data_IF_207165708188
#
_entry.id   IF_207165708188
#
_cell.length_a   1.000
_cell.length_b   1.000
_cell.length_c   1.000
_cell.angle_alpha   90.00
_cell.angle_beta   90.00
_cell.angle_gamma   90.00
#
_symmetry.space_group_name_H-M   'P 1'
#
loop_
_entity.id
_entity.type
_entity.pdbx_description
1 polymer ?
#
# COMPACT_ATOMS: atom_id res chain seq x y z
N UNK A 1 -9.05 -17.02 -11.87
CA UNK A 1 -10.57 -18.01 -11.41
C UNK A 1 -11.88 -16.64 -10.83
N UNK A 2 -13.10 -17.13 -10.85
CA UNK A 2 -14.27 -16.33 -11.05
C UNK A 2 -14.35 -15.71 -9.46
N UNK A 3 -15.14 -14.99 -9.07
CA UNK A 3 -15.48 -14.41 -7.89
C UNK A 3 -16.98 -15.86 -7.51
N UNK A 4 -17.29 -16.74 -8.29
CA UNK A 4 -18.30 -17.79 -7.92
C UNK A 4 -17.41 -18.85 -7.53
N UNK A 5 -15.89 -19.17 -7.98
CA UNK A 5 -14.96 -19.97 -7.52
C UNK A 5 -14.51 -20.04 -5.82
N UNK A 6 -14.18 -18.16 -5.46
CA UNK A 6 -13.92 -17.99 -4.50
C UNK A 6 -14.91 -17.53 -3.29
N UNK A 7 -15.96 -17.75 -3.65
CA UNK A 7 -17.45 -17.88 -2.86
C UNK A 7 -17.68 -19.32 -2.77
N UNK A 8 -17.76 -20.23 -3.48
CA UNK A 8 -17.41 -21.71 -3.42
C UNK A 8 -16.32 -22.48 -1.97
N UNK A 9 -15.11 -21.55 -2.22
CA UNK A 9 -14.28 -22.06 -0.95
C UNK A 9 -14.74 -20.93 0.20
N UNK A 10 -15.14 -19.92 0.51
CA UNK A 10 -15.55 -19.40 1.25
C UNK A 10 -16.94 -20.34 2.11
N UNK A 11 -17.74 -21.06 1.49
CA UNK A 11 -18.57 -21.59 2.19
C UNK A 11 -18.46 -23.16 2.23
N UNK A 12 -16.93 -23.26 2.08
CA UNK A 12 -16.96 -24.73 2.22
C UNK A 12 -16.12 -25.17 3.64
N UNK A 13 -15.50 -23.69 4.37
CA UNK A 13 -14.93 -23.55 5.60
C UNK A 13 -15.22 -22.55 6.08
N UNK A 14 -15.76 -23.20 7.49
CA UNK A 14 -15.79 -22.13 8.88
C UNK A 14 -14.78 -21.45 8.93
N UNK A 15 -13.76 -21.24 9.16
CA UNK A 15 -12.69 -20.62 10.21
C UNK A 15 -11.41 -19.79 9.10
N UNK A 16 -10.91 -18.48 8.93
CA UNK A 16 -10.52 -18.02 8.22
C UNK A 16 -9.40 -17.36 9.07
N UNK A 17 -7.92 -17.55 8.53
CA UNK A 17 -7.09 -16.62 8.93
C UNK A 17 -6.65 -15.63 7.40
N UNK A 18 -7.47 -14.51 7.90
CA UNK A 18 -6.80 -13.14 6.87
C UNK A 18 -5.49 -12.54 6.95
N UNK A 19 -4.23 -12.70 5.73
CA UNK A 19 -3.25 -12.36 5.82
C UNK A 19 -3.36 -11.30 4.34
N UNK A 20 -2.66 -10.08 4.74
CA UNK A 20 -1.85 -9.27 3.52
C UNK A 20 -0.57 -9.33 3.92
N UNK A 21 0.48 -8.71 3.09
CA UNK A 21 1.73 -8.29 2.65
C UNK A 21 2.01 -7.43 3.74
N UNK A 22 3.46 -7.56 4.37
CA UNK A 22 4.74 -6.93 4.89
C UNK A 22 3.77 -5.32 4.76
N UNK A 23 3.98 -4.21 5.49
CA UNK A 23 3.90 -3.10 5.25
C UNK A 23 2.51 -2.50 5.37
N UNK A 24 0.99 -3.24 5.07
CA UNK A 24 -0.05 -3.22 4.93
C UNK A 24 -0.40 -2.10 4.68
N UNK A 25 -1.19 -1.16 3.41
CA UNK A 25 -0.87 -0.09 3.40
C UNK A 25 -3.22 -0.12 3.37
N UNK A 26 -3.46 0.87 3.03
CA UNK A 26 -5.14 1.18 2.87
C UNK A 26 -5.88 0.23 2.23
N UNK A 27 -5.43 -1.01 1.06
CA UNK A 27 -6.28 -1.80 0.12
C UNK A 27 -5.72 -3.27 0.88
N UNK A 28 -4.65 -3.56 1.05
CA UNK A 28 -4.49 -4.46 2.01
C UNK A 28 -5.48 -4.85 3.43
N UNK A 29 -5.42 -3.44 4.06
CA UNK A 29 -6.21 -3.41 5.83
C UNK A 29 -7.43 -3.56 5.49
N UNK A 30 -8.02 -2.69 4.59
CA UNK A 30 -9.66 -2.38 4.42
C UNK A 30 -9.90 -3.20 3.86
N UNK A 31 -9.69 -3.92 2.69
CA UNK A 31 -9.95 -5.44 1.92
C UNK A 31 -10.01 -6.22 3.03
N UNK A 32 -8.94 -6.28 3.79
CA UNK A 32 -8.99 -7.02 4.96
C UNK A 32 -10.30 -7.40 5.45
N UNK A 33 -10.57 -6.32 6.29
CA UNK A 33 -11.45 -5.81 7.21
C UNK A 33 -12.49 -6.11 6.98
N UNK A 34 -12.66 -5.75 5.91
CA UNK A 34 -13.92 -5.92 4.60
C UNK A 34 -15.18 -7.11 4.29
N UNK A 35 -13.81 -7.82 4.06
CA UNK A 35 -14.22 -9.39 3.97
C UNK A 35 -14.31 -10.09 5.68
N UNK A 36 -13.22 -9.78 6.29
CA UNK A 36 -13.62 -10.13 7.92
C UNK A 36 -14.95 -9.73 8.70
N UNK A 37 -15.31 -8.69 8.15
CA UNK A 37 -16.68 -8.49 8.55
C UNK A 37 -18.18 -9.18 7.99
N UNK A 38 -17.50 -9.15 6.32
CA UNK A 38 -18.68 -10.11 5.99
C UNK A 38 -18.84 -11.83 5.80
N UNK A 39 -16.99 -11.94 6.39
CA UNK A 39 -17.09 -13.20 6.83
C UNK A 39 -18.05 -13.47 8.04
N UNK A 40 -18.11 -12.67 9.23
CA UNK A 40 -19.03 -12.58 10.44
C UNK A 40 -20.33 -12.86 10.22
N UNK A 41 -20.87 -11.51 9.30
CA UNK A 41 -22.18 -12.03 8.87
C UNK A 41 -22.81 -13.13 8.21
N UNK A 42 -21.85 -13.55 7.24
CA UNK A 42 -22.35 -15.04 7.07
C UNK A 42 -22.18 -16.34 8.33
N UNK A 43 -21.70 -15.75 9.62
CA UNK A 43 -21.84 -17.18 10.00
C UNK A 43 -20.49 -17.47 10.25
N UNK A 44 -19.53 -16.85 9.99
CA UNK A 44 -17.92 -17.75 9.69
C UNK A 44 -17.16 -16.90 10.75
N UNK A 45 -16.05 -17.70 11.38
CA UNK A 45 -14.99 -17.47 12.11
C UNK A 45 -13.83 -16.26 11.54
N UNK A 46 -13.27 -15.51 12.06
CA UNK A 46 -12.06 -14.72 11.34
C UNK A 46 -11.28 -14.20 12.15
N UNK A 47 -9.76 -14.09 11.69
CA UNK A 47 -8.91 -13.72 12.82
C UNK A 47 -7.79 -12.86 11.31
N UNK A 48 -7.43 -11.80 11.41
CA UNK A 48 -6.82 -11.08 10.66
C UNK A 48 -5.28 -11.24 10.59
N UNK A 49 -4.19 -10.68 10.39
CA UNK A 49 -2.53 -10.62 10.65
C UNK A 49 -1.88 -10.16 9.55
N UNK A 50 -1.24 -9.72 10.27
CA UNK A 50 0.12 -8.65 9.44
C UNK A 50 1.29 -8.72 10.07
N UNK A 51 2.63 -8.95 9.18
CA UNK A 51 3.78 -8.92 9.65
C UNK A 51 3.94 -7.07 9.49
N UNK A 52 4.09 -6.95 10.41
CA UNK A 52 4.99 -5.39 10.60
C UNK A 52 4.71 -5.14 12.29
N UNK A 53 5.79 -4.12 12.13
CA UNK A 53 6.29 -3.68 14.06
C UNK A 53 5.37 -3.46 14.88
N UNK A 54 4.35 -2.32 13.85
CA UNK A 54 2.74 -2.25 14.86
C UNK A 54 1.73 -2.21 13.63
N UNK A 55 0.53 -2.00 14.19
CA UNK A 55 -0.59 -1.52 13.09
C UNK A 55 -0.46 -0.11 12.59
N UNK A 56 -0.76 0.09 11.61
CA UNK A 56 -0.57 1.53 10.82
C UNK A 56 -1.80 2.69 11.44
N UNK A 57 -0.83 3.88 12.46
CA UNK A 57 -1.87 4.65 12.72
C UNK A 57 -2.61 5.22 12.47
N UNK A 58 -2.66 5.65 10.68
CA UNK A 58 -3.44 6.21 9.53
C UNK A 58 -4.61 5.58 10.20
N UNK A 59 -4.82 4.13 9.83
CA UNK A 59 -6.15 3.41 9.54
C UNK A 59 -6.38 2.72 10.89
N UNK A 60 -6.19 3.05 12.19
CA UNK A 60 -6.48 3.03 13.65
C UNK A 60 -7.75 2.74 13.56
N UNK A 61 -8.69 3.98 12.76
CA UNK A 61 -10.06 4.01 13.00
C UNK A 61 -11.13 3.35 12.24
N UNK A 62 -10.48 1.93 11.14
CA UNK A 62 -10.75 1.12 10.53
C UNK A 62 -12.13 0.65 11.83
N UNK A 63 -13.42 0.23 11.52
CA UNK A 63 -13.73 -1.33 11.65
C UNK A 63 -13.31 -2.00 11.83
N UNK A 64 -13.53 -3.38 12.90
CA UNK A 64 -12.40 -4.28 12.90
C UNK A 64 -10.89 -4.18 13.16
N UNK A 65 -9.94 -2.61 13.20
CA UNK A 65 -8.76 -2.81 13.17
C UNK A 65 -8.23 -3.43 14.67
N UNK A 66 -8.78 -3.70 15.51
CA UNK A 66 -8.89 -4.24 16.88
C UNK A 66 -8.27 -5.89 16.89
N UNK A 67 -8.90 -5.99 15.75
CA UNK A 67 -8.98 -8.04 15.73
C UNK A 67 -7.47 -7.78 14.43
N UNK A 68 -6.77 -7.38 14.06
CA UNK A 68 -5.76 -7.50 13.45
C UNK A 68 -4.31 -7.64 14.68
N UNK A 69 -4.18 -8.91 14.15
CA UNK A 69 -2.82 -9.45 14.78
C UNK A 69 -1.54 -8.79 14.21
N UNK A 70 -0.84 -8.13 14.98
CA UNK A 70 0.41 -7.19 14.09
C UNK A 70 2.06 -7.75 14.76
N UNK A 71 2.55 -7.92 13.66
CA UNK A 71 4.04 -8.58 14.40
C UNK A 71 4.63 -9.75 15.35
N UNK A 72 3.53 -10.52 15.74
CA UNK A 72 3.48 -11.79 16.21
C UNK A 72 2.76 -13.20 15.39
N UNK A 73 3.69 -13.89 15.31
CA UNK A 73 2.94 -15.19 14.85
C UNK A 73 1.86 -15.82 15.48
N UNK A 74 0.69 -15.77 14.33
CA UNK A 74 -0.70 -16.39 14.30
C UNK A 74 -0.56 -17.58 14.60
N UNK A 75 -0.62 -18.99 15.30
CA UNK A 75 -0.84 -20.47 14.80
C UNK A 75 -2.44 -20.68 14.42
N UNK A 76 -2.66 -20.88 13.22
CA UNK A 76 -4.29 -21.46 13.12
C UNK A 76 -4.13 -22.63 13.71
N UNK A 77 -5.89 -23.51 13.73
CA UNK A 77 -6.13 -24.24 13.98
C UNK A 77 -6.48 -24.74 13.03
N UNK A 78 -6.10 -26.40 12.97
CA UNK A 78 -5.89 -27.21 12.11
C UNK A 78 -7.11 -26.91 10.70
N UNK A 79 -8.47 -26.59 10.77
CA UNK A 79 -9.52 -26.68 10.58
C UNK A 79 -9.38 -25.22 9.65
N UNK A 80 -8.65 -24.43 9.42
CA UNK A 80 -8.44 -23.18 9.40
C UNK A 80 -8.43 -22.91 7.82
N UNK A 81 -8.54 -22.17 7.00
CA UNK A 81 -8.57 -21.74 6.07
C UNK A 81 -7.25 -20.37 5.62
N UNK A 82 -6.87 -20.01 4.73
CA UNK A 82 -6.14 -19.39 4.58
C UNK A 82 -6.74 -18.47 3.96
N UNK A 83 -6.81 -17.01 3.78
CA UNK A 83 -7.17 -15.66 2.48
C UNK A 83 -5.97 -14.80 2.78
N UNK A 84 -5.15 -14.90 1.82
CA UNK A 84 -4.59 -14.11 1.28
C UNK A 84 -4.95 -12.77 0.26
N UNK A 85 -5.09 -11.36 1.02
CA UNK A 85 -5.50 -10.37 0.49
C UNK A 85 -4.42 -9.05 -0.12
N UNK A 86 -4.71 -8.69 -1.06
CA UNK A 86 -3.53 -7.95 -1.77
C UNK A 86 -2.39 -8.50 -1.57
N UNK A 87 -1.83 -9.23 -1.88
CA UNK A 87 -0.19 -9.95 -1.55
C UNK A 87 0.06 -11.02 -2.60
N UNK A 88 0.65 -9.73 -3.56
CA UNK A 88 0.92 -10.91 -4.79
C UNK A 88 2.03 -11.52 -4.77
N UNK A 89 2.63 -12.02 -3.68
CA UNK A 89 3.99 -13.31 -3.92
C UNK A 89 3.67 -13.56 -2.50
N UNK A 90 4.66 -14.66 -2.01
CA UNK A 90 4.53 -15.61 -0.72
C UNK A 90 5.67 -14.89 -0.11
N UNK A 91 6.59 -14.29 -0.74
CA UNK A 91 7.61 -13.85 -0.19
C UNK A 91 7.28 -12.66 0.50
N UNK A 92 6.04 -11.90 0.11
CA UNK A 92 6.01 -10.43 0.80
C UNK A 92 4.77 -10.82 1.74
N UNK A 93 4.03 -12.35 1.91
CA UNK A 93 3.66 -12.33 3.19
C UNK A 93 4.29 -12.59 5.04
N UNK A 94 5.64 -12.48 4.65
CA UNK A 94 6.20 -11.86 5.94
C UNK A 94 6.66 -13.42 6.83
N UNK A 95 6.32 -13.43 8.15
CA UNK A 95 6.25 -14.27 9.06
C UNK A 95 5.28 -15.14 8.72
N UNK A 96 4.28 -15.26 7.45
CA UNK A 96 3.48 -15.97 7.43
C UNK A 96 3.64 -16.44 6.02
N UNK A 97 4.74 -16.57 5.39
CA UNK A 97 5.44 -17.05 4.11
C UNK A 97 5.36 -18.84 4.32
N UNK A 98 5.56 -18.91 5.65
CA UNK A 98 5.72 -20.45 5.74
C UNK A 98 4.02 -21.81 6.24
N UNK A 99 3.71 -20.51 6.58
CA UNK A 99 1.88 -20.94 6.09
C UNK A 99 1.67 -21.57 5.14
N UNK A 100 2.40 -21.62 3.68
CA UNK A 100 1.98 -21.60 2.37
C UNK A 100 2.55 -23.13 1.63
N UNK A 101 3.60 -23.24 2.92
CA UNK A 101 4.51 -24.90 2.57
C UNK A 101 3.05 -25.57 3.57
N UNK A 102 2.10 -25.41 4.10
CA UNK A 102 1.82 -26.40 4.94
C UNK A 102 0.17 -26.80 4.02
N UNK A 103 0.11 -28.06 3.47
CA UNK A 103 -1.62 -28.55 3.05
C UNK A 103 -2.74 -27.58 3.70
N UNK A 104 -2.59 -26.57 3.61
CA UNK A 104 -3.63 -26.00 3.97
C UNK A 104 -4.50 -25.17 2.76
N UNK A 105 -6.09 -25.43 3.00
CA UNK A 105 -7.19 -24.70 2.15
C UNK A 105 -6.52 -22.93 2.30
N UNK A 106 -6.53 -23.02 0.90
CA UNK A 106 -5.98 -21.45 0.32
C UNK A 106 -6.40 -20.57 -0.29
N UNK A 107 -6.95 -19.54 -0.44
CA UNK A 107 -7.31 -18.56 -1.15
C UNK A 107 -6.71 -17.38 -1.27
N UNK A 108 -6.86 -16.47 -2.39
CA UNK A 108 -5.50 -15.42 -3.28
C UNK A 108 -6.63 -14.64 -3.54
N UNK A 109 -6.98 -13.14 -3.09
CA UNK A 109 -7.36 -12.29 -3.38
C UNK A 109 -6.48 -11.15 -4.01
N UNK A 110 -6.30 -10.78 -5.15
CA UNK A 110 -5.33 -10.05 -5.34
C UNK A 110 -5.63 -9.04 -7.02
N UNK A 111 -5.26 -7.77 -6.94
CA UNK A 111 -5.28 -7.21 -8.18
C UNK A 111 -3.64 -6.86 -9.31
N UNK A 112 -2.70 -7.05 -8.37
CA UNK A 112 -0.92 -6.84 -8.97
C UNK A 112 -1.26 -7.61 -10.46
N UNK A 113 -0.98 -7.31 -11.35
CA UNK A 113 -0.53 -7.55 -12.86
C UNK A 113 0.91 -8.60 -12.42
N UNK A 114 1.68 -8.56 -11.41
CA UNK A 114 2.87 -8.91 -11.39
C UNK A 114 2.61 -10.61 -10.71
N UNK A 115 1.49 -10.69 -10.10
CA UNK A 115 0.74 -11.60 -9.28
C UNK A 115 0.99 -13.30 -10.20
N UNK A 116 1.97 -14.06 -9.97
CA UNK A 116 1.69 -15.07 -10.61
C UNK A 116 0.68 -15.96 -11.15
N UNK A 117 -0.79 -15.86 -10.20
CA UNK A 117 -2.09 -15.86 -10.45
C UNK A 117 -2.45 -15.37 -11.42
N UNK A 118 -2.12 -14.32 -12.35
CA UNK A 118 -2.52 -13.86 -13.67
C UNK A 118 -2.03 -14.46 -14.70
N UNK A 119 -1.19 -15.51 -14.09
CA UNK A 119 -0.21 -16.67 -15.35
C UNK A 119 -0.35 -17.85 -14.62
N UNK A 120 -1.57 -18.59 -13.75
CA UNK A 120 -2.06 -19.77 -13.45
C UNK A 120 -0.77 -20.38 -12.64
N UNK A 121 -0.41 -19.49 -12.00
CA UNK A 121 0.90 -20.11 -11.21
C UNK A 121 1.03 -19.11 -9.93
N UNK A 122 -0.08 -19.38 -9.61
CA UNK A 122 -0.47 -18.47 -7.98
C UNK A 122 -0.32 -19.45 -6.79
N UNK A 123 -0.63 -18.91 -5.87
CA UNK A 123 -1.02 -19.89 -4.72
C UNK A 123 -1.44 -21.23 -5.12
N UNK A 124 -0.79 -22.22 -3.99
CA UNK A 124 -1.79 -23.68 -4.29
C UNK A 124 -3.20 -23.34 -3.81
N UNK A 125 -4.12 -23.42 -4.62
CA UNK A 125 -5.19 -23.55 -4.27
C UNK A 125 -6.19 -22.75 -5.20
N UNK A 126 -6.93 -21.55 -4.60
CA UNK A 126 -8.03 -20.81 -5.49
C UNK A 126 -7.18 -19.64 -5.58
N UNK A 127 -6.98 -18.72 -6.93
CA UNK A 127 -6.35 -18.29 -6.97
C UNK A 127 -7.60 -16.47 -7.95
N UNK A 128 -8.45 -15.70 -6.94
CA UNK A 128 -9.28 -14.63 -7.25
C UNK A 128 -8.24 -13.69 -7.70
N UNK A 129 -7.87 -13.32 -9.15
CA UNK A 129 -6.92 -12.20 -9.32
C UNK A 129 -7.15 -12.06 -10.83
N UNK A 130 -7.52 -10.42 -10.66
CA UNK A 130 -8.63 -10.58 -11.89
C UNK A 130 -7.60 -8.46 -11.62
N UNK A 131 -7.27 -7.85 -13.06
CA UNK A 131 -6.44 -6.21 -12.75
C UNK A 131 -8.06 -5.76 -12.67
N UNK A 132 -8.11 -4.88 -11.73
CA UNK A 132 -8.40 -4.02 -11.24
C UNK A 132 -8.00 -2.59 -10.28
N UNK A 133 -9.06 -1.29 -9.71
CA UNK A 133 -8.28 -0.22 -9.44
C UNK A 133 -7.84 -0.57 -7.74
N UNK A 134 -7.94 -1.81 -7.17
CA UNK A 134 -7.77 -2.55 -5.83
C UNK A 134 -8.24 -3.42 -5.76
N UNK A 135 -7.86 -4.77 -4.51
CA UNK A 135 -8.52 -5.84 -4.47
C UNK A 135 -9.57 -5.68 -3.69
N UNK A 136 -9.75 -4.52 -2.87
CA UNK A 136 -11.32 -3.97 -2.57
C UNK A 136 -12.52 -3.92 -3.31
N UNK A 137 -12.20 -3.98 -4.81
CA UNK A 137 -13.41 -4.42 -5.64
C UNK A 137 -13.75 -5.90 -5.97
N UNK A 138 -12.76 -6.70 -5.74
CA UNK A 138 -12.64 -7.83 -5.29
C UNK A 138 -13.66 -8.36 -4.11
N UNK A 139 -12.85 -7.54 -3.21
CA UNK A 139 -13.89 -8.40 -1.91
C UNK A 139 -15.12 -7.60 -1.91
N UNK A 140 -15.97 -6.71 -2.82
CA UNK A 140 -16.94 -6.08 -2.91
C UNK A 140 -17.62 -6.74 -3.69
N UNK A 141 -17.18 -7.15 -4.72
CA UNK A 141 -18.27 -8.67 -5.52
C UNK A 141 -18.13 -9.99 -4.92
N UNK A 142 -17.17 -10.61 -4.15
CA UNK A 142 -17.49 -11.30 -3.23
C UNK A 142 -18.19 -11.49 -2.13
N UNK A 143 -18.24 -9.98 -1.61
CA UNK A 143 -19.57 -10.19 -0.63
C UNK A 143 -21.11 -9.96 -1.73
N UNK A 144 -21.13 -9.34 -2.58
CA UNK A 144 -22.27 -9.41 -3.03
C UNK A 144 -22.49 -11.18 -3.47
N UNK A 145 -21.47 -11.34 -4.05
CA UNK A 145 -22.07 -13.35 -4.54
C UNK A 145 -22.18 -14.10 -2.74
N UNK A 146 -21.98 -13.81 -2.24
CA UNK A 146 -21.67 -14.52 -0.63
C UNK A 146 -23.85 -14.34 -0.47
N UNK A 147 -24.01 -12.63 -1.13
CA UNK A 147 -25.47 -12.54 -0.65
C UNK A 147 -25.29 -11.82 0.90
N UNK A 148 -23.94 -11.59 1.30
CA UNK A 148 -24.25 -10.88 2.59
C UNK A 148 -24.68 -8.71 2.60
N UNK A 149 -25.17 -8.48 3.10
CA UNK A 149 -25.82 -7.34 3.15
C UNK A 149 -24.81 -6.49 3.32
N UNK A 150 -24.47 -5.17 2.64
CA UNK A 150 -23.46 -4.07 2.54
C UNK A 150 -23.91 -3.72 3.95
N UNK A 151 -22.67 -3.28 5.18
CA UNK A 151 -23.03 -2.30 6.39
C UNK A 151 -21.79 -1.32 5.58
N UNK A 152 -22.14 -0.46 6.72
CA UNK A 152 -21.82 1.13 7.02
C UNK A 152 -20.21 0.62 7.43
N UNK A 153 -20.24 -0.32 7.91
CA UNK A 153 -18.63 -0.27 8.57
C UNK A 153 -18.01 -1.37 7.23
N UNK A 154 -18.38 -2.20 6.95
CA UNK A 154 -17.60 -2.87 5.60
C UNK A 154 -17.40 -1.93 4.51
N UNK A 155 -18.78 -0.80 4.09
CA UNK A 155 -18.34 0.13 3.39
C UNK A 155 -17.27 1.10 3.92
N UNK A 156 -17.15 1.49 5.33
CA UNK A 156 -15.79 2.11 5.28
C UNK A 156 -14.62 1.75 5.15
N UNK A 157 -14.63 0.83 4.99
CA UNK A 157 -13.13 -0.25 4.88
C UNK A 157 -12.97 -0.55 3.29
N UNK A 158 -13.92 -0.59 2.44
CA UNK A 158 -13.90 -0.72 0.87
C UNK A 158 -13.29 0.57 0.60
N UNK A 159 -14.42 1.81 0.91
CA UNK A 159 -13.40 3.25 0.88
C UNK A 159 -12.32 3.37 1.32
N UNK A 160 -11.55 2.97 1.95
CA UNK A 160 -10.23 2.96 2.58
C UNK A 160 -9.81 2.40 1.26
N UNK A 161 -9.98 0.71 0.79
CA UNK A 161 -9.21 0.23 0.11
C UNK A 161 -9.10 1.11 -1.11
N UNK A 162 -10.28 1.06 -1.79
CA UNK A 162 -10.53 2.06 -2.93
C UNK A 162 -10.06 3.32 -3.38
N UNK A 163 -10.01 3.73 -2.43
CA UNK A 163 -9.30 5.46 -2.20
C UNK A 163 -8.23 5.69 -2.24
N UNK A 164 -7.38 4.85 -1.21
CA UNK A 164 -5.73 4.92 -0.94
C UNK A 164 -5.23 4.44 -2.38
N UNK A 165 -5.81 3.44 -2.94
CA UNK A 165 -4.81 2.93 -4.12
C UNK A 165 -5.26 3.33 -5.54
N UNK A 166 -6.21 4.07 -5.63
CA UNK A 166 -6.46 5.44 -6.35
C UNK A 166 -5.83 6.51 -6.39
N UNK A 167 -5.14 6.27 -5.43
CA UNK A 167 -5.13 8.28 -5.17
C UNK A 167 -5.96 9.14 -5.04
N UNK A 168 -7.38 8.26 -4.28
CA UNK A 168 -8.16 9.32 -4.32
C UNK A 168 -9.22 9.46 -5.33
N UNK A 169 -8.99 8.40 -6.07
CA UNK A 169 -9.60 8.21 -7.51
C UNK A 169 -9.16 9.03 -8.77
N UNK A 170 -7.87 9.55 -8.40
CA UNK A 170 -7.12 10.36 -9.26
C UNK A 170 -6.14 9.15 -10.45
N UNK A 171 -6.48 8.18 -10.50
CA UNK A 171 -5.63 7.33 -11.10
C UNK A 171 -6.27 6.87 -12.44
N UNK A 172 -5.19 6.31 -13.56
CA UNK A 172 -5.68 5.66 -14.66
C UNK A 172 -6.41 4.05 -14.49
N UNK A 173 -5.96 3.45 -13.04
CA UNK A 173 -6.65 2.32 -12.66
C UNK A 173 -8.62 2.18 -12.60
N UNK A 174 -9.10 4.08 -12.24
CA UNK A 174 -10.06 4.02 -12.16
C UNK A 174 -11.46 4.09 -13.13
N UNK A 175 -12.27 3.17 -13.00
CA UNK A 175 -13.10 2.79 -13.85
C UNK A 175 -14.82 2.74 -13.79
N UNK A 176 -15.62 2.73 -14.92
CA UNK A 176 -16.98 2.82 -14.17
C UNK A 176 -17.02 1.59 -13.32
N UNK A 177 -17.02 0.75 -12.83
CA UNK A 177 -17.02 -0.61 -12.17
C UNK A 177 -16.46 0.53 -10.36
N UNK A 178 -15.08 0.86 -10.64
CA UNK A 178 -15.07 1.72 -8.90
C UNK A 178 -15.86 2.42 -8.72
N UNK A 179 -16.49 3.33 -9.56
CA UNK A 179 -17.58 4.47 -9.22
C UNK A 179 -19.26 4.01 -9.21
N UNK A 180 -19.05 2.81 -9.72
CA UNK A 180 -20.55 2.00 -9.34
C UNK A 180 -20.47 1.25 -7.67
N UNK A 181 -19.56 0.38 -7.59
CA UNK A 181 -18.87 -0.02 -6.08
C UNK A 181 -19.35 1.50 -5.53
N UNK A 182 -18.35 2.84 -5.46
CA UNK A 182 -18.54 4.03 -4.32
C UNK A 182 -20.39 4.02 -4.48
N UNK A 183 -20.96 3.84 -5.75
CA UNK A 183 -22.33 4.31 -5.11
C UNK A 183 -23.52 3.61 -4.20
N UNK A 184 -22.89 1.81 -4.25
CA UNK A 184 -22.91 1.39 -3.24
C UNK A 184 -22.62 1.15 -1.86
N UNK A 185 -21.54 1.87 -1.57
CA UNK A 185 -20.55 2.14 -0.13
C UNK A 185 -21.63 3.18 -0.10
N UNK A 186 -22.11 4.27 -0.57
CA UNK A 186 -23.24 5.17 -0.06
C UNK A 186 -24.43 4.88 0.72
N UNK A 187 -25.23 4.04 -0.21
CA UNK A 187 -26.63 3.36 -0.41
C UNK A 187 -26.26 2.56 1.04
N UNK A 188 -24.79 1.82 1.51
CA UNK A 188 -24.59 1.13 2.46
C UNK A 188 -24.43 2.15 3.94
N UNK A 189 -24.61 3.71 3.57
CA UNK A 189 -24.35 4.09 4.81
C UNK A 189 -23.21 4.83 5.27
N UNK A 190 -22.26 4.51 3.75
CA UNK A 190 -20.92 5.41 4.07
C UNK A 190 -21.13 6.82 4.87
N UNK A 191 -20.17 6.64 6.00
CA UNK A 191 -20.42 8.65 6.24
C UNK A 191 -18.78 8.98 5.49
N UNK A 192 -18.72 9.38 4.01
CA UNK A 192 -17.97 9.51 3.02
C UNK A 192 -17.47 11.36 3.49
N UNK A 193 -17.74 12.27 4.51
CA UNK A 193 -16.87 13.42 4.35
C UNK A 193 -16.15 12.67 5.51
N UNK A 194 -16.91 11.94 6.55
CA UNK A 194 -15.57 11.37 7.75
C UNK A 194 -13.96 10.90 7.54
N UNK A 195 -14.71 9.42 6.57
CA UNK A 195 -13.73 8.80 6.15
C UNK A 195 -12.53 9.52 5.41
N UNK A 196 -12.88 10.51 4.53
CA UNK A 196 -12.03 11.01 3.79
C UNK A 196 -11.20 12.32 4.64
N UNK A 197 -11.78 12.95 5.53
CA UNK A 197 -11.18 13.70 6.61
C UNK A 197 -10.11 13.11 7.14
N UNK A 198 -10.36 11.42 7.54
CA UNK A 198 -9.45 10.94 8.40
C UNK A 198 -8.55 10.53 7.43
N UNK A 199 -8.64 10.08 6.15
CA UNK A 199 -7.35 9.24 5.43
C UNK A 199 -6.64 10.39 4.32
N UNK A 200 -7.05 11.52 4.06
CA UNK A 200 -6.40 12.56 3.30
C UNK A 200 -6.31 14.09 3.59
N UNK A 201 -7.21 14.48 5.05
CA UNK A 201 -7.25 15.49 5.49
C UNK A 201 -6.75 15.83 7.34
N UNK A 202 -6.40 14.95 7.55
CA UNK A 202 -5.82 15.03 8.45
C UNK A 202 -4.09 13.95 8.94
N UNK A 203 -3.59 15.41 9.06
CA UNK A 203 -1.98 15.06 9.50
C UNK A 203 -1.76 15.41 11.06
N UNK A 204 -0.31 14.51 11.38
CA UNK A 204 0.58 15.09 12.72
C UNK A 204 1.54 16.57 11.81
N UNK A 205 1.11 17.19 13.11
CA UNK A 205 1.51 18.88 13.05
C UNK A 205 3.46 18.27 12.27
N UNK A 206 3.70 17.29 13.54
CA UNK A 206 5.05 16.80 12.87
C UNK A 206 5.59 16.90 11.34
N UNK A 207 4.57 16.19 10.83
CA UNK A 207 4.68 15.45 9.04
C UNK A 207 4.85 17.33 8.56
N UNK A 208 3.67 17.85 8.61
CA UNK A 208 3.65 19.24 8.61
C UNK A 208 5.04 19.74 8.19
N UNK A 209 5.57 20.12 9.63
CA UNK A 209 6.84 20.82 10.05
C UNK A 209 8.02 20.19 9.22
N UNK A 210 8.21 18.56 8.49
CA UNK A 210 9.37 18.31 8.34
C UNK A 210 8.67 18.20 6.46
N UNK A 211 7.37 18.69 6.36
CA UNK A 211 7.16 18.78 5.19
C UNK A 211 7.90 19.99 4.73
N UNK A 212 7.73 20.81 5.17
CA UNK A 212 7.68 22.42 5.34
C UNK A 212 9.67 22.69 4.93
N UNK A 213 9.84 21.84 6.12
CA UNK A 213 11.39 21.75 6.39
C UNK A 213 11.81 21.23 5.08
N UNK A 214 11.67 19.91 4.41
CA UNK A 214 12.21 19.43 3.06
C UNK A 214 11.87 20.37 2.27
N UNK A 215 11.29 20.89 2.36
CA UNK A 215 10.50 22.43 1.27
C UNK A 215 11.49 23.28 0.90
N UNK A 216 12.36 24.25 2.30
CA UNK A 216 12.83 24.80 2.39
C UNK A 216 14.26 23.88 2.04
N UNK A 217 14.79 23.36 2.60
CA UNK A 217 16.26 22.24 1.66
C UNK A 217 15.97 21.70 0.44
N UNK A 218 14.87 21.89 -0.29
CA UNK A 218 14.91 21.61 -1.42
C UNK A 218 16.05 22.75 -2.96
N UNK A 219 16.87 22.01 -3.14
CA UNK A 219 17.33 22.25 -4.54
C UNK A 219 16.48 21.70 -5.84
N UNK A 220 16.40 22.52 -6.91
CA UNK A 220 16.23 22.32 -8.19
C UNK A 220 17.33 22.34 -9.38
N UNK A 221 17.20 21.94 -10.13
CA UNK A 221 18.34 21.79 -11.23
C UNK A 221 17.81 21.81 -12.68
N UNK A 222 18.34 21.41 -13.48
CA UNK A 222 17.72 21.19 -14.82
C UNK A 222 16.48 22.39 -15.10
N UNK A 223 16.67 23.64 -14.95
CA UNK A 223 15.83 24.47 -15.26
C UNK A 223 14.27 24.43 -14.12
N UNK A 224 14.81 23.71 -13.45
CA UNK A 224 13.80 23.35 -12.31
C UNK A 224 12.97 22.10 -12.61
N UNK A 225 13.27 21.01 -13.45
CA UNK A 225 12.87 19.89 -13.78
C UNK A 225 13.39 19.15 -13.24
N UNK A 226 14.28 18.95 -12.20
CA UNK A 226 14.45 17.99 -11.29
C UNK A 226 14.74 18.53 -9.64
N UNK A 227 13.95 17.73 -9.08
CA UNK A 227 14.06 18.24 -7.46
C UNK A 227 14.95 17.01 -6.53
N UNK A 228 15.71 17.89 -5.36
CA UNK A 228 16.37 16.78 -4.42
C UNK A 228 16.32 17.62 -3.23
N UNK A 229 15.58 17.26 -2.22
CA UNK A 229 15.42 17.47 -0.83
C UNK A 229 15.96 16.17 0.01
N UNK A 230 16.25 17.24 1.52
CA UNK A 230 16.84 15.83 2.60
C UNK A 230 16.30 16.14 3.81
N UNK A 231 16.10 14.90 4.93
CA UNK A 231 15.90 15.45 6.24
C UNK A 231 16.85 14.74 7.50
N UNK A 232 17.77 15.37 8.07
CA UNK A 232 18.70 14.19 8.58
C UNK A 232 17.46 14.12 9.97
N UNK A 233 18.05 13.07 10.65
CA UNK A 233 17.61 12.51 11.93
C UNK A 233 17.06 13.37 13.13
N UNK A 234 18.46 14.41 13.60
CA UNK A 234 17.99 15.37 13.98
C UNK A 234 17.25 16.33 13.68
N UNK A 235 16.55 16.67 12.64
CA UNK A 235 15.46 17.74 12.31
C UNK A 235 13.92 17.05 12.52
N UNK A 236 14.22 15.50 12.37
CA UNK A 236 12.61 14.86 12.49
C UNK A 236 12.52 14.64 13.96
N UNK A 237 13.46 14.69 14.82
CA UNK A 237 13.10 14.19 16.49
C UNK A 237 13.05 15.65 16.77
N UNK A 238 13.45 16.73 15.93
CA UNK A 238 13.35 18.66 16.79
C UNK A 238 11.93 18.63 16.21
N UNK A 239 11.09 18.34 15.16
CA UNK A 239 9.63 18.58 14.77
C UNK A 239 9.28 17.25 15.68
N UNK A 240 9.27 16.91 16.54
CA UNK A 240 8.59 15.79 17.24
C UNK A 240 7.52 14.48 16.56
N UNK A 241 8.67 14.41 15.36
CA UNK A 241 8.50 13.09 14.02
C UNK A 241 9.12 11.86 14.41
N UNK A 242 8.61 11.29 13.98
CA UNK A 242 8.57 9.94 13.26
C UNK A 242 9.02 9.32 12.19
N UNK A 243 10.05 8.36 11.34
CA UNK A 243 10.83 7.78 10.40
C UNK A 243 8.93 7.86 9.25
N UNK A 244 8.06 7.35 10.00
CA UNK A 244 6.50 7.45 9.50
C UNK A 244 5.99 8.83 9.02
N UNK A 245 6.54 9.89 9.37
CA UNK A 245 6.12 11.15 9.42
C UNK A 245 6.74 11.78 7.83
N UNK A 246 7.87 11.22 7.41
CA UNK A 246 8.29 11.12 6.30
C UNK A 246 7.51 10.90 5.28
N UNK A 247 6.68 10.14 4.88
CA UNK A 247 5.75 9.49 3.83
C UNK A 247 5.28 10.35 3.02
N UNK A 248 5.26 10.72 2.27
CA UNK A 248 4.63 11.42 1.08
C UNK A 248 5.34 12.70 1.02
N UNK A 249 5.89 12.67 1.60
CA UNK A 249 7.23 14.12 1.49
C UNK A 249 7.54 13.81 0.18
N UNK A 250 8.08 13.12 -0.49
CA UNK A 250 8.70 13.48 -2.04
C UNK A 250 7.62 12.95 -2.77
N UNK A 251 6.26 13.03 -3.04
CA UNK A 251 5.38 13.56 -3.66
C UNK A 251 5.03 15.03 -3.80
N UNK A 252 5.42 15.68 -2.60
CA UNK A 252 5.01 16.93 -2.52
C UNK A 252 5.98 17.78 -3.31
N UNK A 253 7.49 17.12 -3.82
CA UNK A 253 8.30 17.65 -4.41
C UNK A 253 8.01 17.44 -6.16
N UNK A 254 7.52 16.18 -6.46
CA UNK A 254 7.20 15.79 -7.70
C UNK A 254 5.92 16.48 -8.10
N UNK A 255 4.93 17.09 -7.20
CA UNK A 255 3.83 17.98 -7.26
C UNK A 255 3.82 19.33 -7.90
N UNK A 256 5.05 19.72 -7.58
CA UNK A 256 5.79 20.92 -8.27
C UNK A 256 5.62 21.08 -9.89
N UNK A 257 4.46 22.17 -10.44
CA UNK A 257 4.67 21.69 -11.86
C UNK A 257 5.45 21.22 -12.77
N UNK A 258 6.70 22.03 -12.73
CA UNK A 258 7.64 22.06 -13.72
C UNK A 258 8.36 21.00 -13.39
N UNK A 259 8.82 20.23 -12.09
CA UNK A 259 9.71 18.61 -11.48
C UNK A 259 8.60 17.97 -12.59
N UNK A 260 9.69 16.84 -13.23
CA UNK A 260 9.66 15.91 -13.49
C UNK A 260 10.10 14.88 -12.87
N UNK A 261 11.02 14.85 -12.45
CA UNK A 261 11.88 13.95 -11.34
C UNK A 261 12.53 14.80 -9.87
N UNK A 262 11.72 13.81 -8.64
CA UNK A 262 12.08 13.93 -7.57
C UNK A 262 12.61 12.94 -6.32
N UNK A 263 14.07 13.66 -5.60
CA UNK A 263 14.30 12.85 -5.07
C UNK A 263 14.37 13.33 -3.64
N UNK A 264 13.51 12.05 -2.66
CA UNK A 264 13.92 12.61 -1.22
C UNK A 264 14.59 11.73 -0.05
N UNK A 265 15.95 12.43 0.02
CA UNK A 265 16.61 11.50 1.06
C UNK A 265 16.30 11.52 2.23
N UNK A 266 16.13 10.52 3.50
CA UNK A 266 16.22 10.83 4.99
C UNK A 266 16.85 10.08 5.79
N UNK A 267 17.83 10.76 6.54
CA UNK A 267 18.29 9.58 7.60
C UNK A 267 17.55 8.55 8.48
N UNK A 268 18.47 7.09 9.13
CA UNK A 268 17.54 6.82 9.36
C UNK A 268 18.64 5.66 10.44
N UNK A 269 18.52 5.22 11.57
CA UNK A 269 19.89 4.62 12.20
C UNK A 269 20.17 3.10 11.16
N UNK A 270 19.82 2.87 9.96
CA UNK A 270 19.89 1.82 9.53
C UNK A 270 20.95 2.38 8.12
N UNK A 271 21.16 3.87 7.73
CA UNK A 271 21.56 4.84 6.74
C UNK A 271 20.74 5.62 5.98
N UNK A 272 20.91 6.18 4.74
CA UNK A 272 19.92 7.37 3.92
C UNK A 272 19.11 6.67 3.04
N UNK A 273 17.85 6.81 3.56
CA UNK A 273 16.74 5.80 2.79
C UNK A 273 16.61 7.50 1.50
N UNK A 274 16.65 6.75 0.62
CA UNK A 274 16.32 7.70 -0.58
C UNK A 274 14.99 7.41 -1.24
N UNK A 275 13.87 8.23 -1.68
CA UNK A 275 12.85 8.23 -2.40
C UNK A 275 12.91 8.47 -4.03
N UNK A 276 12.61 7.98 -4.49
CA UNK A 276 12.57 7.98 -5.84
C UNK A 276 11.26 8.28 -6.85
N UNK A 277 11.15 9.56 -7.30
CA UNK A 277 9.84 9.87 -7.88
C UNK A 277 9.64 9.97 -9.81
N UNK A 278 9.07 9.86 -10.46
CA UNK A 278 9.11 10.39 -11.76
C UNK A 278 7.57 10.87 -12.45
N UNK A 279 7.27 11.71 -13.22
CA UNK A 279 6.49 11.83 -13.94
C UNK A 279 5.96 11.18 -15.08
N UNK A 280 6.36 10.38 -15.60
CA UNK A 280 6.98 9.27 -16.69
C UNK A 280 8.13 9.36 -17.90
N UNK A 281 9.05 10.51 -17.47
CA UNK A 281 9.85 10.72 -18.72
C UNK A 281 10.84 9.85 -18.31
N UNK A 282 11.10 9.75 -16.94
CA UNK A 282 12.22 8.65 -16.07
C UNK A 282 11.73 7.39 -15.75
N UNK A 283 12.82 6.42 -15.95
CA UNK A 283 12.58 5.16 -15.07
C UNK A 283 13.50 5.35 -14.13
N UNK A 284 12.88 5.43 -12.73
CA UNK A 284 13.41 5.18 -11.43
C UNK A 284 13.70 4.55 -10.97
N UNK A 285 12.80 3.24 -11.55
CA UNK A 285 13.39 1.79 -10.87
C UNK A 285 14.62 1.32 -10.70
N UNK A 286 15.23 1.92 -12.77
CA UNK A 286 16.52 1.47 -12.92
C UNK A 286 17.57 2.46 -12.27
N UNK A 287 17.16 3.38 -11.97
CA UNK A 287 18.32 4.41 -10.87
C UNK A 287 18.43 3.99 -9.79
N UNK A 288 17.34 3.39 -9.02
CA UNK A 288 17.27 2.81 -7.61
C UNK A 288 18.43 1.51 -7.99
N UNK A 289 17.95 0.89 -8.80
CA UNK A 289 18.98 -0.47 -9.16
C UNK A 289 20.13 -0.23 -8.99
N UNK A 290 21.14 0.72 -9.79
CA UNK A 290 22.35 1.13 -9.48
C UNK A 290 22.89 1.76 -8.18
N UNK A 291 21.91 1.35 -7.07
CA UNK A 291 22.41 1.17 -5.93
C UNK A 291 21.32 0.60 -4.61
N UNK A 292 21.26 -0.58 -5.61
CA UNK A 292 20.98 -2.03 -4.78
C UNK A 292 19.32 -1.68 -4.72
N UNK A 293 19.12 -0.79 -5.04
CA UNK A 293 17.43 -0.82 -4.67
C UNK A 293 16.41 -1.03 -5.23
N UNK A 294 15.42 -0.61 -5.73
CA UNK A 294 14.32 -1.17 -6.69
C UNK A 294 12.83 -0.22 -6.70
N UNK A 295 12.33 -1.03 -7.21
CA UNK A 295 10.77 0.05 -7.32
C UNK A 295 9.49 -0.54 -8.53
N UNK A 296 8.89 0.46 -9.07
CA UNK A 296 8.34 0.13 -10.03
C UNK A 296 8.88 2.01 -11.22
N UNK A 297 8.73 1.78 -12.21
CA UNK A 297 9.11 2.99 -13.76
C UNK A 297 9.01 4.30 -12.51
N UNK A 298 7.75 4.30 -12.03
CA UNK A 298 7.49 5.83 -11.75
C UNK A 298 7.68 6.45 -10.27
N UNK A 299 8.03 5.11 -9.48
CA UNK A 299 8.03 5.78 -8.02
C UNK A 299 8.94 4.18 -7.64
N UNK A 300 10.46 4.68 -6.97
CA UNK A 300 11.22 3.93 -6.61
C UNK A 300 11.98 3.69 -5.52
N UNK A 301 12.98 3.58 -4.75
CA UNK A 301 13.58 3.93 -3.64
C UNK A 301 15.04 3.02 -3.29
N UNK A 302 15.86 3.40 -2.65
CA UNK A 302 17.14 2.60 -2.25
C UNK A 302 17.58 3.14 -0.65
N UNK A 303 18.79 2.44 -0.16
CA UNK A 303 19.53 3.19 0.86
C UNK A 303 20.58 2.80 0.71
N UNK A 304 21.47 4.17 0.82
CA UNK A 304 22.96 4.52 1.12
C UNK A 304 23.38 4.29 1.90
N UNK A 305 24.62 3.30 2.06
CA UNK A 305 25.34 2.81 3.45
C UNK A 305 26.69 4.08 3.54
N UNK A 306 27.32 3.81 4.47
CA UNK A 306 28.30 4.67 4.68
C UNK A 306 29.05 5.70 4.09
N UNK A 307 28.19 6.82 3.89
CA UNK A 307 27.58 7.82 3.12
C UNK A 307 27.27 9.28 4.03
N UNK A 308 27.77 10.00 3.76
CA UNK A 308 27.50 11.66 4.34
C UNK A 308 25.93 12.09 3.61
N UNK A 309 25.23 12.88 4.44
CA UNK A 309 23.83 13.65 3.92
C UNK A 309 24.45 14.55 2.36
N UNK A 310 25.49 15.32 2.52
CA UNK A 310 25.98 15.92 1.72
C UNK A 310 26.55 15.16 0.37
N UNK A 311 27.05 14.21 0.41
CA UNK A 311 27.71 13.17 -0.76
C UNK A 311 26.09 11.90 -1.49
N UNK A 312 25.44 12.02 -0.28
CA UNK A 312 24.33 11.50 -0.93
C UNK A 312 23.24 12.58 -2.13
N UNK A 313 23.14 13.42 -1.02
CA UNK A 313 22.59 14.96 -1.92
C UNK A 313 23.27 14.73 -3.64
N UNK A 314 24.29 15.15 -3.33
CA UNK A 314 25.67 15.58 -4.32
C UNK A 314 25.47 14.73 -5.09
N UNK A 315 25.32 13.23 -5.19
CA UNK A 315 25.44 11.91 -6.29
C UNK A 315 24.35 11.70 -6.45
N UNK A 316 23.32 11.95 -5.99
CA UNK A 316 21.87 11.69 -6.19
C UNK A 316 20.99 12.52 -7.13
N UNK A 317 21.58 14.01 -6.85
CA UNK A 317 21.37 15.09 -7.99
C UNK A 317 22.29 14.75 -9.05
N UNK A 318 23.27 14.39 -8.95
CA UNK A 318 23.81 14.04 -10.37
C UNK A 318 23.44 13.09 -11.18
N UNK A 319 23.48 11.96 -10.71
CA UNK A 319 22.70 10.51 -11.65
C UNK A 319 21.23 11.30 -12.02
N UNK A 320 20.41 11.76 -11.04
CA UNK A 320 19.11 12.04 -11.97
C UNK A 320 19.26 13.44 -12.90
N UNK A 321 20.14 14.04 -12.83
CA UNK A 321 20.21 15.30 -13.87
C UNK A 321 20.68 14.57 -15.19
N UNK A 322 21.99 14.00 -15.19
CA UNK A 322 22.70 13.01 -16.03
C UNK A 322 21.28 12.34 -16.52
N UNK A 323 20.30 11.39 -16.39
CA UNK A 323 19.38 11.03 -16.80
C UNK A 323 18.12 11.37 -16.81
N UNK A 324 18.22 12.72 -16.86
CA UNK A 324 17.19 13.48 -17.06
C UNK A 324 17.45 14.10 -18.58
N UNK A 325 18.98 14.48 -18.57
CA UNK A 325 19.24 14.90 -20.01
C UNK A 325 19.38 13.92 -20.86
N UNK A 326 19.44 12.95 -20.75
CA UNK A 326 19.73 11.57 -21.48
C UNK A 326 17.95 11.53 -22.12
N UNK A 327 17.08 11.57 -20.94
CA UNK A 327 15.66 11.13 -21.24
C UNK A 327 14.81 12.16 -22.03
N UNK A 328 15.27 13.76 -22.23
CA UNK A 328 14.59 14.84 -23.23
C UNK A 328 14.29 14.26 -24.13
N UNK A 329 13.11 14.58 -24.92
CA UNK A 329 13.00 14.23 -26.14
C UNK A 329 13.61 14.99 -27.21
#
# INVERSE_FOLDING_TARGET
MSAGEATAFIRQHRRFLLLCHVSPDGDALGSSLALGLALEAAGREWTAACDTACYPHKYAFLPGADRMHVGTPVTPEPDTALIFVDCASADRAGLYASLLEEERPTLCIDHHITNPGCKGQGYAGVNYVEDCAAAGELVYLLIRELGVPLTADMAACLYTALSTDTGNFAYDSVTKRTFCIMGALLEAGLDLPKYNQLLFRQERLAKTRLRARAVEHMTLYEENTVAVASLTLGEIEAAGGVSADCDGIIDTLRDIETVEAACFIRESTQGLKVSLRSKGHLNVAELAGRFGGGGHVLAAGCTLLHMTMEEACSRMSAVLCEAWRESRP
#
